data_IF_304716161966
#
_entry.id   IF_304716161966
#
_cell.length_a   1.000
_cell.length_b   1.000
_cell.length_c   1.000
_cell.angle_alpha   90.00
_cell.angle_beta   90.00
_cell.angle_gamma   90.00
#
_symmetry.space_group_name_H-M   'P 1'
#
loop_
_entity.id
_entity.type
_entity.pdbx_description
1 polymer ?
#
# COMPACT_ATOMS: atom_id res chain seq x y z
N UNK A 1 31.27 -0.55 32.18
CA UNK A 1 31.56 -0.50 31.15
C UNK A 1 30.17 -0.70 30.53
N UNK A 2 28.43 -0.01 31.00
CA UNK A 2 27.57 -1.37 30.97
C UNK A 2 25.99 -0.21 30.10
N UNK A 3 26.25 0.22 29.24
CA UNK A 3 24.76 0.47 29.09
C UNK A 3 25.13 0.87 27.09
N UNK A 4 24.23 0.46 26.57
CA UNK A 4 23.71 0.91 24.96
C UNK A 4 23.55 -0.29 24.05
N UNK A 5 23.37 -1.39 24.17
CA UNK A 5 22.79 -2.39 23.30
C UNK A 5 21.49 -1.72 23.03
N UNK A 6 21.75 -0.64 22.04
CA UNK A 6 20.20 -0.30 21.40
C UNK A 6 19.60 -1.24 20.94
N UNK A 7 18.69 -1.22 21.36
CA UNK A 7 17.32 -1.98 21.47
C UNK A 7 16.88 -2.53 19.64
N UNK A 8 17.56 -3.25 19.09
CA UNK A 8 17.26 -3.69 17.95
C UNK A 8 15.72 -4.37 17.87
N UNK A 9 14.89 -4.22 17.51
CA UNK A 9 13.44 -5.04 17.61
C UNK A 9 13.87 -6.36 17.04
N UNK A 10 13.89 -7.22 18.05
CA UNK A 10 14.01 -9.02 17.43
C UNK A 10 13.49 -8.92 16.15
N UNK A 11 14.15 -9.93 15.22
CA UNK A 11 13.70 -10.57 13.93
C UNK A 11 12.35 -10.95 14.13
N UNK A 12 11.93 -11.40 14.93
CA UNK A 12 10.60 -11.98 15.45
C UNK A 12 9.38 -11.06 15.88
N UNK A 13 9.55 -10.04 16.47
CA UNK A 13 8.72 -8.60 16.07
C UNK A 13 8.75 -8.24 15.00
N UNK A 14 9.59 -8.06 13.87
CA UNK A 14 9.74 -7.60 12.59
C UNK A 14 9.00 -8.59 12.01
N UNK A 15 8.52 -10.39 11.98
CA UNK A 15 7.95 -11.14 11.77
C UNK A 15 6.66 -11.08 11.75
N UNK A 16 6.37 -10.85 13.32
CA UNK A 16 5.01 -10.41 14.06
C UNK A 16 4.11 -9.57 13.01
N UNK A 17 4.30 -8.20 13.15
CA UNK A 17 4.53 -7.03 12.67
C UNK A 17 3.96 -7.43 11.02
N UNK A 18 4.73 -7.91 9.89
CA UNK A 18 4.71 -8.46 9.21
C UNK A 18 3.24 -8.97 8.65
N UNK A 19 3.48 -10.21 9.52
CA UNK A 19 2.61 -11.08 9.36
C UNK A 19 1.25 -10.17 9.75
N UNK A 20 0.76 -9.40 10.95
CA UNK A 20 -0.28 -8.57 10.98
C UNK A 20 -0.66 -7.73 9.57
N UNK A 21 0.21 -7.06 9.32
CA UNK A 21 -0.06 -6.53 7.81
C UNK A 21 -0.09 -7.26 6.64
N UNK A 22 0.36 -8.12 6.72
CA UNK A 22 -0.48 -8.93 5.59
C UNK A 22 -1.85 -9.56 5.92
N UNK A 23 -2.11 -9.37 7.24
CA UNK A 23 -3.55 -10.17 7.34
C UNK A 23 -4.64 -8.79 7.21
N UNK A 24 -4.28 -8.14 7.81
CA UNK A 24 -4.78 -6.47 7.58
C UNK A 24 -5.02 -6.41 6.07
N UNK A 25 -3.99 -6.62 5.56
CA UNK A 25 -4.32 -5.62 3.78
C UNK A 25 -5.12 -6.64 3.15
N UNK A 26 -4.78 -8.31 3.63
CA UNK A 26 -5.79 -8.85 2.98
C UNK A 26 -6.89 -9.00 3.17
N UNK A 27 -7.78 -8.46 4.49
CA UNK A 27 -8.98 -8.47 4.57
C UNK A 27 -9.66 -7.42 4.31
N UNK A 28 -9.05 -6.17 4.12
CA UNK A 28 -9.25 -4.70 3.63
C UNK A 28 -10.44 -4.54 3.21
N UNK A 29 -9.96 -4.95 1.65
CA UNK A 29 -10.78 -5.19 0.37
C UNK A 29 -12.30 -5.62 0.67
N UNK A 30 -12.71 -7.05 1.62
CA UNK A 30 -13.85 -7.44 1.97
C UNK A 30 -14.32 -6.60 2.55
N UNK A 31 -13.84 -5.71 3.74
CA UNK A 31 -14.60 -5.01 4.96
C UNK A 31 -14.55 -3.77 3.64
N UNK A 32 -14.06 -3.15 3.40
CA UNK A 32 -14.14 -1.90 2.56
C UNK A 32 -15.06 -1.86 1.50
N UNK A 33 -15.51 -3.05 1.06
CA UNK A 33 -17.02 -3.37 0.07
C UNK A 33 -18.04 -3.28 1.23
N UNK A 34 -18.28 -3.61 2.14
CA UNK A 34 -19.46 -3.64 2.90
C UNK A 34 -19.40 -2.10 3.93
N UNK A 35 -18.27 -1.45 3.80
CA UNK A 35 -18.48 -0.22 4.70
C UNK A 35 -19.19 0.89 3.66
N UNK A 36 -18.63 0.94 2.25
CA UNK A 36 -18.85 1.24 0.58
C UNK A 36 -20.73 0.98 0.47
N UNK A 37 -20.94 0.09 0.72
CA UNK A 37 -22.29 -0.29 0.89
C UNK A 37 -23.52 0.83 1.56
N UNK A 38 -22.57 1.48 2.61
CA UNK A 38 -23.83 2.61 3.23
C UNK A 38 -23.08 3.98 3.46
N UNK A 39 -21.62 4.00 2.79
CA UNK A 39 -21.07 5.20 3.02
C UNK A 39 -20.05 5.56 1.83
N UNK A 40 -20.24 7.01 1.31
CA UNK A 40 -19.55 7.39 0.06
C UNK A 40 -18.18 7.21 0.59
N UNK A 41 -16.91 6.91 -0.55
CA UNK A 41 -15.43 6.90 -0.88
C UNK A 41 -14.81 7.67 0.08
N UNK A 42 -14.95 9.16 -0.18
CA UNK A 42 -14.53 10.30 0.26
C UNK A 42 -15.29 10.59 1.80
N UNK A 43 -16.19 10.11 2.36
CA UNK A 43 -16.08 9.90 3.48
C UNK A 43 -15.19 8.87 4.23
N UNK A 44 -15.14 7.83 3.77
CA UNK A 44 -14.34 6.68 4.06
C UNK A 44 -12.57 7.34 4.51
N UNK A 45 -12.29 7.90 3.39
CA UNK A 45 -10.86 8.42 2.86
C UNK A 45 -10.15 9.40 4.19
N UNK A 46 -11.85 10.50 4.31
CA UNK A 46 -11.83 11.05 6.03
C UNK A 46 -11.77 10.66 6.82
N UNK A 47 -12.24 10.03 7.00
CA UNK A 47 -11.97 8.95 8.34
C UNK A 47 -10.97 8.43 8.90
N UNK A 48 -9.92 7.65 7.77
CA UNK A 48 -8.94 6.72 7.21
C UNK A 48 -7.54 7.98 7.82
N UNK A 49 -7.55 9.09 6.79
CA UNK A 49 -6.56 10.05 6.75
C UNK A 49 -6.82 10.66 8.81
N UNK A 50 -8.18 10.79 8.89
CA UNK A 50 -7.87 11.76 10.52
C UNK A 50 -7.81 10.69 11.27
N UNK A 51 -7.68 9.88 11.40
CA UNK A 51 -7.67 8.47 12.19
C UNK A 51 -6.08 8.44 12.24
N UNK A 52 -5.75 8.52 11.14
CA UNK A 52 -4.14 8.32 10.95
C UNK A 52 -3.64 9.48 11.76
N UNK A 53 -3.92 10.40 11.48
CA UNK A 53 -3.44 11.57 12.26
C UNK A 53 -3.62 11.99 13.72
N UNK A 54 -4.88 11.35 14.26
CA UNK A 54 -4.71 11.46 15.64
C UNK A 54 -4.09 10.49 16.16
N UNK A 55 -4.16 9.20 15.36
CA UNK A 55 -3.13 8.06 16.07
C UNK A 55 -1.28 8.48 16.22
N UNK A 56 -1.25 9.08 15.36
CA UNK A 56 0.36 9.21 15.06
C UNK A 56 0.68 10.76 15.91
N UNK A 57 -0.48 11.39 16.08
CA UNK A 57 -0.25 12.66 16.73
C UNK A 57 -0.37 12.52 18.76
N UNK A 58 -1.37 11.84 18.72
CA UNK A 58 -1.17 11.06 20.03
C UNK A 58 0.23 10.72 20.39
N UNK A 59 0.72 9.69 19.57
CA UNK A 59 1.86 8.84 19.50
C UNK A 59 3.10 9.66 19.59
N UNK A 60 3.50 10.73 18.49
CA UNK A 60 4.41 11.57 18.78
C UNK A 60 4.04 12.54 19.98
N UNK A 61 3.42 13.04 20.66
CA UNK A 61 2.63 13.91 21.76
C UNK A 61 3.39 13.07 22.76
N UNK A 62 2.79 11.61 23.35
CA UNK A 62 3.90 10.96 24.07
C UNK A 62 4.91 10.61 24.11
N UNK A 63 4.96 10.21 22.96
CA UNK A 63 6.79 9.81 22.89
C UNK A 63 7.54 10.99 22.81
N UNK A 64 7.37 12.26 22.69
CA UNK A 64 8.06 13.40 22.83
C UNK A 64 8.71 13.82 21.30
N UNK A 65 8.76 13.08 20.54
CA UNK A 65 9.68 12.58 19.30
C UNK A 65 9.12 13.16 18.37
N UNK A 66 8.67 14.52 17.74
CA UNK A 66 8.63 15.85 17.10
C UNK A 66 9.78 16.39 16.81
N UNK A 67 9.55 16.52 15.18
CA UNK A 67 10.66 16.62 13.80
C UNK A 67 11.30 17.93 14.63
N UNK A 68 12.79 17.63 14.95
CA UNK A 68 13.25 19.31 15.54
C UNK A 68 13.02 20.04 14.11
N UNK A 69 13.11 21.60 14.17
CA UNK A 69 13.11 22.42 13.09
C UNK A 69 14.25 22.37 12.19
N UNK A 70 15.00 21.65 12.64
CA UNK A 70 16.38 21.23 12.24
C UNK A 70 16.67 20.18 11.05
N UNK A 71 15.70 19.19 11.33
CA UNK A 71 15.30 17.74 10.76
C UNK A 71 14.18 18.16 9.91
N UNK A 72 13.39 18.95 9.84
CA UNK A 72 12.50 19.77 8.62
C UNK A 72 12.82 20.55 7.63
N UNK A 73 14.18 21.04 8.01
CA UNK A 73 14.84 21.81 6.88
C UNK A 73 15.65 21.22 6.15
N UNK A 74 16.04 20.18 6.81
CA UNK A 74 16.77 19.29 5.79
C UNK A 74 15.81 18.14 4.60
N UNK A 75 14.41 18.32 4.56
CA UNK A 75 13.35 17.82 4.05
C UNK A 75 13.39 18.59 2.81
N UNK A 76 13.70 17.51 1.63
CA UNK A 76 13.23 18.04 0.58
C UNK A 76 11.63 18.33 0.02
N UNK A 77 11.18 19.46 0.39
CA UNK A 77 9.85 19.70 0.24
C UNK A 77 9.04 19.61 -0.99
N UNK A 78 10.12 19.49 -2.71
CA UNK A 78 8.87 18.77 -3.19
C UNK A 78 9.13 17.34 -3.50
N UNK A 79 10.06 16.56 -3.11
CA UNK A 79 9.81 15.24 -2.57
C UNK A 79 8.10 15.26 -1.50
N UNK A 80 8.27 15.70 -0.41
CA UNK A 80 7.32 15.47 0.52
C UNK A 80 5.75 15.80 -0.76
N UNK A 81 5.66 16.98 -1.39
CA UNK A 81 4.90 17.37 -1.74
C UNK A 81 4.28 15.77 -2.71
N UNK A 82 4.97 15.38 -3.40
CA UNK A 82 5.21 14.37 -4.46
C UNK A 82 4.24 13.26 -3.54
N UNK A 83 5.13 12.86 -2.73
CA UNK A 83 4.70 11.46 -1.55
C UNK A 83 3.33 12.14 -1.16
N UNK A 84 3.33 12.93 -0.62
CA UNK A 84 1.34 12.93 -0.12
C UNK A 84 0.77 13.14 -1.48
N UNK A 85 1.06 13.59 -2.48
CA UNK A 85 -0.06 14.31 -3.78
C UNK A 85 -0.20 12.45 -4.11
N UNK A 86 1.16 11.57 -4.03
CA UNK A 86 0.59 9.98 -4.73
C UNK A 86 0.11 9.00 -3.97
N UNK A 87 0.42 9.41 -2.45
CA UNK A 87 -0.51 9.29 -1.16
C UNK A 87 -1.85 9.13 -1.17
N UNK A 88 -2.14 10.55 -1.22
CA UNK A 88 -3.47 11.07 -1.10
C UNK A 88 -3.92 10.40 -2.76
N UNK A 89 -3.57 10.64 -3.65
CA UNK A 89 -4.19 9.73 -5.01
C UNK A 89 -4.34 8.14 -5.26
N UNK A 90 -3.37 7.63 -4.73
CA UNK A 90 -3.55 5.99 -4.15
C UNK A 90 -4.36 5.88 -3.18
N UNK A 91 -4.77 6.27 -2.45
CA UNK A 91 -6.30 6.13 -1.54
C UNK A 91 -7.66 6.33 -2.40
N UNK A 92 -7.57 7.51 -2.81
CA UNK A 92 -8.79 8.30 -3.15
C UNK A 92 -8.81 7.07 -4.48
N UNK A 93 -8.43 6.66 -5.35
CA UNK A 93 -8.22 6.02 -6.39
C UNK A 93 -8.84 4.37 -6.22
N UNK A 94 -8.04 4.09 -5.23
CA UNK A 94 -8.07 2.69 -4.66
C UNK A 94 -9.94 2.67 -4.04
N UNK A 95 -10.23 3.35 -3.34
CA UNK A 95 -11.34 3.23 -2.81
C UNK A 95 -12.26 3.25 -3.98
N UNK A 96 -12.39 4.25 -4.70
CA UNK A 96 -13.26 4.46 -6.10
C UNK A 96 -13.38 2.96 -6.66
N UNK A 97 -11.98 2.69 -6.79
CA UNK A 97 -11.97 1.15 -7.96
C UNK A 97 -12.52 -0.09 -6.93
N UNK A 98 -12.71 -0.09 -5.58
CA UNK A 98 -12.87 -0.64 -4.80
C UNK A 98 -14.38 -1.05 -4.82
N UNK A 99 -15.34 0.31 -4.83
CA UNK A 99 -16.47 0.84 -4.74
C UNK A 99 -17.34 0.46 -6.23
N UNK A 100 -16.11 0.68 -7.89
CA UNK A 100 -16.48 -0.28 -8.71
C UNK A 100 -16.52 -1.45 -9.40
N UNK A 101 -15.42 -2.44 -8.59
CA UNK A 101 -15.54 -3.71 -8.26
C UNK A 101 -15.99 -4.96 -7.79
N UNK A 102 -15.24 -5.84 -7.87
CA UNK A 102 -15.21 -7.09 -6.49
C UNK A 102 -14.11 -7.37 -5.80
N UNK A 103 -14.56 -7.05 -4.66
CA UNK A 103 -12.87 -7.36 -3.17
C UNK A 103 -11.58 -8.20 -4.17
N UNK A 104 -12.18 -9.66 -5.08
CA UNK A 104 -11.35 -10.64 -6.04
C UNK A 104 -10.53 -9.47 -6.78
N UNK A 105 -11.04 -8.67 -7.71
CA UNK A 105 -10.88 -8.26 -8.44
C UNK A 105 -9.83 -6.95 -8.39
N UNK A 106 -10.76 -6.43 -6.73
CA UNK A 106 -9.31 -5.44 -6.66
C UNK A 106 -7.95 -5.91 -5.76
N UNK A 107 -8.31 -7.03 -5.41
CA UNK A 107 -6.82 -7.37 -4.84
C UNK A 107 -5.97 -7.94 -6.73
N UNK A 108 -6.33 -8.21 -7.25
CA UNK A 108 -5.99 -9.02 -8.25
C UNK A 108 -5.17 -8.00 -8.88
N UNK A 109 -5.79 -6.63 -9.20
CA UNK A 109 -5.26 -5.45 -10.27
C UNK A 109 -4.10 -5.22 -9.05
N UNK A 110 -4.51 -4.63 -7.82
CA UNK A 110 -3.63 -3.91 -7.38
C UNK A 110 -2.38 -4.79 -6.71
N UNK A 111 -2.14 -6.51 -6.92
CA UNK A 111 -1.24 -6.82 -6.72
C UNK A 111 0.03 -6.51 -8.02
N UNK A 112 -0.01 -5.59 -8.68
CA UNK A 112 0.13 -5.36 -9.64
C UNK A 112 1.36 -4.18 -9.17
N UNK A 113 0.85 -3.26 -8.42
CA UNK A 113 1.55 -2.18 -7.43
C UNK A 113 3.45 -3.19 -7.26
N UNK A 114 3.29 -4.40 -6.52
CA UNK A 114 4.54 -4.70 -6.36
C UNK A 114 5.50 -5.06 -7.12
N UNK A 115 5.67 -5.99 -8.63
CA UNK A 115 6.40 -5.44 -9.42
C UNK A 115 6.65 -4.24 -9.68
N UNK A 116 5.79 -3.23 -9.62
CA UNK A 116 5.68 -1.61 -10.49
C UNK A 116 6.48 -0.96 -9.16
N UNK A 117 6.85 -1.10 -8.12
CA UNK A 117 7.73 -1.09 -7.12
C UNK A 117 8.97 -1.11 -7.18
N UNK A 118 8.85 -2.48 -7.53
CA UNK A 118 10.33 -3.28 -7.54
C UNK A 118 11.49 -2.47 -9.12
N UNK A 119 10.24 -2.02 -10.33
CA UNK A 119 10.86 -1.84 -11.43
C UNK A 119 11.08 -0.44 -10.59
N UNK A 120 10.34 0.68 -10.56
CA UNK A 120 10.35 1.60 -9.69
C UNK A 120 11.56 1.68 -9.30
N UNK A 121 12.15 0.93 -8.05
CA UNK A 121 13.28 0.99 -7.49
C UNK A 121 14.12 0.81 -8.16
N UNK A 122 14.64 -0.15 -9.05
CA UNK A 122 15.45 -0.18 -9.72
C UNK A 122 15.73 1.39 -10.96
N UNK A 123 14.87 1.36 -11.69
CA UNK A 123 15.03 3.21 -12.60
C UNK A 123 14.81 3.93 -11.64
N UNK A 124 14.55 4.51 -10.32
CA UNK A 124 15.05 5.85 -9.68
C UNK A 124 16.37 5.61 -8.38
N UNK A 125 16.28 4.20 -7.81
CA UNK A 125 17.73 4.42 -6.80
C UNK A 125 18.86 3.87 -7.80
N UNK A 126 18.22 3.48 -9.08
CA UNK A 126 19.56 2.78 -9.92
C UNK A 126 20.26 1.42 -8.94
N UNK A 127 19.23 0.67 -8.23
CA UNK A 127 19.64 -0.42 -7.22
C UNK A 127 20.43 -1.48 -8.82
N UNK A 128 21.50 -2.42 -8.10
CA UNK A 128 21.77 -3.61 -8.62
C UNK A 128 21.04 -4.66 -8.25
N UNK A 129 19.87 -5.32 -8.77
CA UNK A 129 19.46 -6.64 -8.36
C UNK A 129 20.52 -7.67 -8.35
N UNK A 130 20.58 -8.53 -7.69
CA UNK A 130 21.45 -9.53 -7.70
C UNK A 130 20.39 -10.88 -8.50
N UNK A 131 21.04 -12.05 -9.01
CA UNK A 131 20.49 -12.72 -9.62
C UNK A 131 19.08 -13.65 -9.17
N UNK A 132 19.69 -13.72 -7.91
CA UNK A 132 18.63 -13.98 -6.62
C UNK A 132 17.39 -13.66 -6.51
N UNK A 133 17.47 -11.99 -6.38
CA UNK A 133 15.90 -11.52 -6.26
C UNK A 133 15.66 -11.13 -7.80
N UNK A 134 16.38 -11.40 -8.89
CA UNK A 134 15.78 -11.26 -10.26
C UNK A 134 14.79 -12.76 -10.15
N UNK A 135 15.59 -13.77 -9.75
CA UNK A 135 14.48 -15.28 -9.90
C UNK A 135 13.53 -15.17 -8.66
N UNK A 136 13.36 -14.58 -7.56
CA UNK A 136 12.44 -14.00 -6.85
C UNK A 136 11.07 -13.66 -7.07
N UNK A 137 11.80 -12.46 -8.20
CA UNK A 137 10.54 -11.62 -8.62
C UNK A 137 10.05 -12.66 -9.63
N UNK A 138 10.55 -13.46 -10.13
CA UNK A 138 9.77 -14.21 -11.31
C UNK A 138 9.20 -15.43 -10.38
N UNK A 139 9.50 -15.83 -9.57
CA UNK A 139 9.14 -17.05 -8.65
C UNK A 139 7.34 -16.17 -7.92
N UNK A 140 7.64 -14.90 -7.36
CA UNK A 140 6.59 -13.92 -7.30
C UNK A 140 6.03 -13.69 -8.52
N UNK A 141 5.80 -13.50 -9.71
CA UNK A 141 4.57 -13.03 -10.63
C UNK A 141 4.60 -14.29 -11.15
N UNK A 142 5.12 -15.39 -11.07
CA UNK A 142 4.48 -16.71 -11.47
C UNK A 142 3.45 -17.37 -10.58
N UNK A 143 3.77 -17.12 -9.00
CA UNK A 143 3.03 -17.47 -7.92
C UNK A 143 1.29 -17.05 -8.03
N UNK A 144 2.08 -15.10 -8.29
CA UNK A 144 0.27 -14.63 -8.63
C UNK A 144 -0.21 -14.98 -9.45
N UNK A 145 0.41 -14.89 -10.81
CA UNK A 145 -0.66 -15.53 -12.27
C UNK A 145 -1.16 -16.88 -11.47
N UNK A 146 -0.66 -17.83 -10.97
CA UNK A 146 -1.21 -19.00 -10.39
C UNK A 146 -2.43 -19.03 -9.73
N UNK A 147 -2.41 -18.29 -8.62
CA UNK A 147 -2.80 -17.78 -7.47
C UNK A 147 -4.39 -17.22 -8.30
N UNK A 148 -3.94 -16.45 -9.16
CA UNK A 148 -5.64 -15.51 -9.69
C UNK A 148 -6.31 -15.84 -10.80
N UNK A 149 -5.74 -17.18 -10.98
CA UNK A 149 -5.68 -17.62 -12.49
C UNK A 149 -7.62 -18.07 -12.69
N UNK A 150 -7.99 -18.25 -11.14
CA UNK A 150 -9.68 -18.63 -11.14
C UNK A 150 -10.18 -16.95 -11.68
N UNK A 151 -9.86 -16.22 -10.78
CA UNK A 151 -10.09 -14.31 -10.43
C UNK A 151 -9.85 -13.48 -11.69
N UNK A 152 -8.60 -13.93 -12.43
CA UNK A 152 -8.57 -13.67 -13.95
C UNK A 152 -9.65 -13.94 -14.96
N UNK A 153 -10.41 -14.99 -15.13
CA UNK A 153 -11.69 -15.32 -15.59
C UNK A 153 -12.78 -14.66 -15.17
N UNK A 154 -12.91 -14.16 -14.26
CA UNK A 154 -14.27 -13.46 -13.29
C UNK A 154 -13.75 -12.20 -13.68
N UNK A 155 -12.43 -11.39 -14.10
CA UNK A 155 -12.10 -10.45 -14.44
C UNK A 155 -12.60 -10.25 -15.76
N UNK A 156 -12.03 -10.76 -16.54
CA UNK A 156 -12.59 -10.91 -18.18
C UNK A 156 -13.96 -10.93 -18.35
N UNK A 157 -14.59 -12.06 -17.74
CA UNK A 157 -16.19 -11.76 -18.23
C UNK A 157 -16.77 -10.75 -17.99
N UNK A 158 -16.22 -10.12 -16.84
CA UNK A 158 -17.15 -8.73 -15.90
C UNK A 158 -16.04 -7.34 -16.83
N UNK A 159 -15.30 -7.47 -17.95
CA UNK A 159 -14.85 -6.43 -17.92
C UNK A 159 -15.48 -5.56 -18.25
N UNK A 160 -16.52 -5.13 -18.90
CA UNK A 160 -17.44 -4.46 -19.61
C UNK A 160 -18.04 -3.84 -17.72
N UNK A 161 -18.30 -4.39 -16.97
CA UNK A 161 -19.11 -4.03 -15.36
C UNK A 161 -17.66 -2.77 -14.87
N UNK A 162 -16.30 -3.63 -15.02
CA UNK A 162 -15.50 -3.24 -14.00
C UNK A 162 -14.88 -1.89 -14.59
N UNK A 163 -15.06 -1.80 -15.89
CA UNK A 163 -13.51 -1.42 -16.32
C UNK A 163 -13.58 0.02 -16.16
N UNK A 164 -14.12 0.86 -15.34
CA UNK A 164 -13.81 2.14 -15.16
C UNK A 164 -12.76 1.75 -13.52
N UNK A 165 -13.71 1.00 -12.66
CA UNK A 165 -12.85 0.68 -11.08
C UNK A 165 -11.55 -0.22 -11.72
N UNK A 166 -11.27 -0.91 -12.47
CA UNK A 166 -9.98 -1.17 -12.97
C UNK A 166 -9.02 -0.50 -13.60
N UNK A 167 -9.36 1.17 -13.70
CA UNK A 167 -8.37 2.08 -14.06
C UNK A 167 -8.05 2.74 -12.65
N UNK A 168 -8.89 2.97 -12.23
CA UNK A 168 -8.81 3.88 -11.17
C UNK A 168 -7.94 3.02 -9.53
N UNK A 169 -7.95 1.22 -10.32
CA UNK A 169 -7.27 0.38 -9.11
C UNK A 169 -5.94 -0.01 -10.43
N UNK A 170 -5.82 0.63 -11.46
CA UNK A 170 -4.35 0.58 -12.31
C UNK A 170 -3.46 1.87 -11.87
N UNK A 171 -4.71 2.71 -11.67
CA UNK A 171 -3.70 4.11 -11.50
C UNK A 171 -3.06 4.16 -9.56
N UNK A 172 -4.67 3.55 -9.19
CA UNK A 172 -3.87 3.54 -7.49
C UNK A 172 -2.55 2.74 -7.25
N UNK A 173 -2.54 1.80 -7.79
CA UNK A 173 -1.41 0.91 -8.05
C UNK A 173 0.06 1.40 -8.66
N UNK A 174 0.06 2.59 -9.45
CA UNK A 174 0.83 3.26 -10.11
C UNK A 174 1.34 4.51 -9.03
N UNK A 175 0.42 4.86 -7.81
CA UNK A 175 0.74 5.82 -6.97
C UNK A 175 1.38 4.78 -5.92
N UNK A 176 1.10 4.02 -5.51
CA UNK A 176 1.52 3.29 -4.49
C UNK A 176 3.24 3.15 -4.43
#
# INVERSE_FOLDING_TARGET
MSSESANLPSVRLGFIFAFITVLLWGILPIGLTLVLSTLEPSTVSWFQFSTSFIIWGVYLFRTGNFPSLREVRTINLWLLVLVVICLVAHDLLFINGVKGTSPTVSQVVMQISTPLASIAAIAIFRERCTTLQWSGMGVLVLGLILFFNQDIQELVDSIEQYFIGVIFLLLSASCW
#
